data_IF_647744137537
#
_entry.id   IF_647744137537
#
_cell.length_a   1.000
_cell.length_b   1.000
_cell.length_c   1.000
_cell.angle_alpha   90.00
_cell.angle_beta   90.00
_cell.angle_gamma   90.00
#
_symmetry.space_group_name_H-M   'P 1'
#
loop_
_entity.id
_entity.type
_entity.pdbx_description
1 polymer ?
#
# COMPACT_ATOMS: atom_id res chain seq x y z
N UNK A 1 13.29 -8.88 -11.16
CA UNK A 1 12.40 -7.86 -11.69
C UNK A 1 11.05 -9.20 -12.35
N UNK A 2 9.58 -9.33 -12.35
CA UNK A 2 8.55 -9.82 -13.10
C UNK A 2 9.07 -9.08 -14.48
N UNK A 3 8.49 -10.27 -15.22
CA UNK A 3 8.58 -10.40 -16.88
C UNK A 3 7.85 -8.76 -17.23
N UNK A 4 7.91 -8.25 -17.86
CA UNK A 4 7.78 -7.12 -18.28
C UNK A 4 6.05 -6.94 -18.56
N UNK A 5 4.73 -6.91 -17.70
CA UNK A 5 3.34 -6.87 -17.53
C UNK A 5 3.11 -7.82 -16.58
N UNK A 6 3.86 -8.67 -15.69
CA UNK A 6 2.87 -9.66 -15.02
C UNK A 6 3.91 -9.25 -13.50
N UNK A 7 3.77 -7.75 -13.02
CA UNK A 7 3.95 -7.60 -11.96
C UNK A 7 3.15 -7.30 -10.94
N UNK A 8 1.94 -8.52 -10.88
CA UNK A 8 0.38 -8.05 -10.26
C UNK A 8 1.04 -8.33 -8.97
N UNK A 9 1.75 -8.65 -7.93
CA UNK A 9 2.10 -8.58 -6.77
C UNK A 9 3.28 -7.44 -6.55
N UNK A 10 4.25 -7.47 -7.80
CA UNK A 10 5.79 -6.78 -7.59
C UNK A 10 5.09 -4.99 -7.32
N UNK A 11 3.88 -4.56 -7.98
CA UNK A 11 3.12 -3.02 -8.40
C UNK A 11 3.05 -2.98 -6.82
N UNK A 12 2.09 -3.76 -6.08
CA UNK A 12 1.54 -3.06 -4.44
C UNK A 12 2.24 -3.30 -3.78
N UNK A 13 3.51 -4.29 -3.69
CA UNK A 13 4.59 -4.11 -2.75
C UNK A 13 5.75 -2.74 -2.83
N UNK A 14 5.88 -2.43 -4.15
CA UNK A 14 6.98 -1.50 -4.32
C UNK A 14 6.21 0.25 -4.83
N UNK A 15 4.75 -0.22 -4.28
CA UNK A 15 4.17 0.97 -3.84
C UNK A 15 4.04 1.01 -2.38
N UNK A 16 3.73 0.10 -1.66
CA UNK A 16 3.53 0.09 0.14
C UNK A 16 5.29 0.64 0.15
N UNK A 17 6.26 -0.33 0.12
CA UNK A 17 7.39 0.14 0.09
C UNK A 17 7.83 1.46 0.06
N UNK A 18 7.84 2.32 -1.24
CA UNK A 18 7.70 3.83 -1.50
C UNK A 18 6.62 4.51 -0.06
N UNK A 19 5.70 4.16 0.41
CA UNK A 19 5.32 4.99 1.26
C UNK A 19 6.27 4.59 2.55
N UNK A 20 6.70 3.89 3.17
CA UNK A 20 7.35 3.25 4.31
C UNK A 20 8.61 4.04 4.27
N UNK A 21 9.35 3.79 3.34
CA UNK A 21 10.61 4.60 2.95
C UNK A 21 10.76 6.48 3.07
N UNK A 22 9.29 6.83 2.11
CA UNK A 22 9.17 8.36 2.11
C UNK A 22 8.64 8.81 3.66
N UNK A 23 8.41 8.20 4.28
CA UNK A 23 7.90 8.54 5.66
C UNK A 23 9.11 8.45 7.07
N UNK A 24 9.44 6.91 6.88
CA UNK A 24 10.75 6.52 7.56
C UNK A 24 11.83 7.83 7.30
N UNK A 25 11.85 8.29 5.95
CA UNK A 25 12.97 9.43 5.84
C UNK A 25 12.53 10.80 6.11
N UNK A 26 11.39 11.11 6.84
CA UNK A 26 11.05 12.29 7.34
C UNK A 26 10.99 11.93 8.68
N UNK A 27 10.76 11.15 9.34
CA UNK A 27 10.22 10.90 10.98
C UNK A 27 10.75 10.19 12.18
N UNK A 28 12.39 9.51 11.29
CA UNK A 28 13.18 8.80 12.41
C UNK A 28 14.90 8.86 11.81
N UNK A 29 15.18 9.07 12.63
CA UNK A 29 16.83 9.47 12.65
C UNK A 29 17.31 7.45 12.92
N UNK A 30 17.96 7.05 11.50
CA UNK A 30 18.49 5.60 11.54
C UNK A 30 20.21 5.77 11.39
N UNK A 31 20.56 5.46 12.65
CA UNK A 31 21.83 5.60 12.61
C UNK A 31 22.83 4.21 12.60
N UNK A 32 21.90 3.06 12.54
CA UNK A 32 22.89 1.12 12.76
C UNK A 32 21.67 0.68 12.02
N UNK A 33 21.79 -0.24 11.91
CA UNK A 33 21.17 -1.59 11.31
C UNK A 33 19.87 -1.99 12.03
N UNK A 34 20.21 -2.19 13.46
CA UNK A 34 19.41 -2.50 14.78
C UNK A 34 18.03 -1.49 14.66
N UNK A 35 18.60 -0.34 14.73
CA UNK A 35 17.53 0.34 14.77
C UNK A 35 16.57 0.45 13.49
N UNK A 36 17.13 0.54 12.21
CA UNK A 36 16.59 0.72 11.52
C UNK A 36 15.44 -0.78 11.04
N UNK A 37 15.85 -2.09 11.27
CA UNK A 37 15.23 -3.28 11.50
C UNK A 37 14.26 -2.83 12.45
N UNK A 38 14.50 -2.48 13.39
CA UNK A 38 13.56 -2.78 14.39
C UNK A 38 12.10 -1.05 14.11
N UNK A 39 13.02 0.28 13.51
CA UNK A 39 11.69 0.77 13.13
C UNK A 39 10.94 0.19 12.11
N UNK A 40 11.15 -0.48 10.72
CA UNK A 40 10.56 -0.90 9.78
C UNK A 40 9.69 -1.75 10.30
N UNK A 41 9.85 -2.81 11.10
CA UNK A 41 8.88 -3.75 11.72
C UNK A 41 7.89 -3.18 12.63
N UNK A 42 8.33 -1.47 13.34
CA UNK A 42 7.65 -1.02 14.16
C UNK A 42 6.30 -0.62 13.06
N UNK A 43 6.92 -0.01 12.10
CA UNK A 43 6.06 0.56 10.91
C UNK A 43 5.20 -0.11 10.23
N UNK A 44 5.46 -1.35 10.11
CA UNK A 44 4.73 -2.46 9.52
C UNK A 44 3.63 -2.73 10.50
N UNK A 45 3.61 -2.59 11.30
CA UNK A 45 2.88 -3.40 12.47
C UNK A 45 1.62 -2.01 12.95
N UNK A 46 2.18 -1.02 13.08
CA UNK A 46 1.36 0.77 12.94
C UNK A 46 0.91 0.25 11.77
N UNK A 47 1.36 0.75 10.37
CA UNK A 47 0.33 0.63 9.30
C UNK A 47 -0.60 -0.41 9.24
N UNK A 48 -0.33 -1.58 9.54
CA UNK A 48 -1.42 -2.46 9.67
C UNK A 48 -2.76 -2.61 10.78
N UNK A 49 -2.37 -1.83 11.84
CA UNK A 49 -3.09 -2.49 13.09
C UNK A 49 -3.49 -0.81 13.48
N UNK A 50 -2.65 0.45 12.98
CA UNK A 50 -3.29 1.53 13.63
C UNK A 50 -3.53 3.06 12.49
N UNK A 51 -3.15 3.04 11.82
CA UNK A 51 -3.20 3.18 10.16
C UNK A 51 -4.37 3.46 9.90
N UNK A 52 -5.56 4.43 10.16
CA UNK A 52 -6.70 4.42 9.36
C UNK A 52 -6.42 4.36 7.89
N UNK A 53 -7.44 4.59 7.23
CA UNK A 53 -7.37 5.45 5.80
C UNK A 53 -8.96 5.43 5.33
N UNK A 54 -8.93 6.79 4.85
CA UNK A 54 -10.27 7.50 4.59
C UNK A 54 -11.01 6.20 3.18
N UNK A 55 -10.23 5.27 2.66
CA UNK A 55 -10.32 4.49 1.85
C UNK A 55 -11.37 3.44 1.97
N UNK A 56 -11.19 3.30 3.41
CA UNK A 56 -11.67 1.82 4.28
C UNK A 56 -12.71 2.10 5.26
N UNK A 57 -12.94 3.78 5.09
CA UNK A 57 -13.70 4.24 5.64
C UNK A 57 -13.25 4.22 7.49
N UNK A 58 -12.33 4.63 7.25
CA UNK A 58 -11.58 4.92 8.55
C UNK A 58 -11.19 3.58 9.10
N UNK A 59 -11.08 2.70 8.60
CA UNK A 59 -10.91 1.14 8.89
C UNK A 59 -8.94 1.33 8.55
N UNK A 60 -7.97 0.30 9.55
CA UNK A 60 -7.36 -0.08 9.59
C UNK A 60 -7.22 -1.44 8.59
N UNK A 61 -6.14 -1.54 7.71
CA UNK A 61 -5.90 -2.58 6.68
C UNK A 61 -5.95 -4.16 7.46
N UNK A 62 -5.94 -3.95 8.60
CA UNK A 62 -5.91 -5.44 9.21
C UNK A 62 -7.26 -5.44 9.76
N UNK A 63 -8.20 -4.50 9.99
CA UNK A 63 -9.37 -4.78 10.15
C UNK A 63 -10.35 -4.88 8.84
N UNK A 64 -9.81 -4.34 8.00
CA UNK A 64 -10.68 -4.83 5.94
C UNK A 64 -10.17 -6.55 5.87
N UNK A 65 -9.05 -6.85 6.42
CA UNK A 65 -8.76 -8.14 6.18
C UNK A 65 -9.40 -8.87 6.94
N UNK A 66 -9.71 -8.84 8.37
CA UNK A 66 -10.22 -9.60 8.94
C UNK A 66 -12.06 -9.61 8.63
N UNK A 67 -12.23 -8.81 8.27
CA UNK A 67 -13.99 -8.63 8.14
C UNK A 67 -14.14 -9.31 6.27
N UNK A 68 -13.10 -9.23 5.70
CA UNK A 68 -13.39 -9.97 4.84
C UNK A 68 -12.89 -11.49 4.55
N UNK A 69 -12.33 -11.95 5.69
CA UNK A 69 -12.45 -13.10 6.41
C UNK A 69 -13.45 -14.35 6.96
N UNK A 70 -13.92 -12.81 7.88
CA UNK A 70 -15.58 -13.85 8.21
C UNK A 70 -16.35 -13.06 8.08
N UNK A 71 -16.77 -12.94 6.67
CA UNK A 71 -18.04 -12.23 5.17
C UNK A 71 -18.03 -13.12 4.20
N UNK A 72 -19.15 -13.61 4.11
CA UNK A 72 -19.21 -14.76 2.53
C UNK A 72 -19.61 -13.35 1.03
N UNK A 73 -19.31 -12.42 1.79
CA UNK A 73 -19.57 -11.20 0.58
C UNK A 73 -18.85 -10.21 0.88
N UNK A 74 -16.98 -10.08 0.92
CA UNK A 74 -16.19 -9.26 1.35
C UNK A 74 -16.69 -7.62 0.63
N UNK A 75 -16.60 -7.13 1.51
CA UNK A 75 -16.13 -5.41 0.67
C UNK A 75 -15.42 -5.22 0.08
N UNK A 76 -16.32 -5.16 -1.62
CA UNK A 76 -15.06 -4.45 -2.74
C UNK A 76 -14.81 -2.77 -2.30
N UNK A 77 -13.41 -2.40 -2.09
CA UNK A 77 -12.99 -1.00 -2.45
C UNK A 77 -12.05 -0.67 -3.76
N UNK A 78 -12.80 -0.18 -4.87
CA UNK A 78 -12.67 -0.07 -5.99
C UNK A 78 -11.26 1.01 -5.62
N UNK A 79 -10.25 1.12 -6.88
CA UNK A 79 -9.05 1.80 -7.36
C UNK A 79 -9.69 2.76 -7.78
N UNK A 80 -9.89 3.95 -7.58
CA UNK A 80 -10.57 5.22 -8.03
C UNK A 80 -9.77 5.51 -9.70
N UNK A 81 -10.59 5.41 -10.56
CA UNK A 81 -9.74 5.88 -11.98
C UNK A 81 -8.69 6.94 -11.87
N UNK A 82 -7.63 7.16 -12.82
CA UNK A 82 -7.00 8.08 -12.62
C UNK A 82 -7.13 8.81 -14.15
N UNK A 83 -7.45 9.52 -14.48
CA UNK A 83 -8.10 10.70 -16.00
C UNK A 83 -7.16 11.03 -16.21
N UNK A 84 -5.83 11.46 -15.73
CA UNK A 84 -4.55 11.34 -16.23
C UNK A 84 -3.97 10.21 -17.30
N UNK A 85 -4.19 8.86 -16.35
CA UNK A 85 -3.45 7.89 -17.31
C UNK A 85 -4.88 7.35 -18.22
N UNK A 86 -6.06 7.51 -18.09
CA UNK A 86 -7.08 7.72 -18.94
C UNK A 86 -6.46 8.24 -20.57
N UNK A 87 -6.69 9.63 -19.85
CA UNK A 87 -5.98 10.28 -21.18
C UNK A 87 -4.83 10.19 -21.95
N UNK A 88 -4.03 9.99 -21.04
CA UNK A 88 -2.76 9.37 -21.53
C UNK A 88 -3.18 8.21 -22.43
N UNK A 89 -3.66 6.56 -21.98
CA UNK A 89 -4.16 5.71 -22.94
C UNK A 89 -5.10 5.63 -24.09
N UNK A 90 -5.76 6.73 -23.97
CA UNK A 90 -6.47 7.67 -25.45
C UNK A 90 -5.47 8.01 -26.34
N UNK A 91 -4.52 8.64 -26.22
CA UNK A 91 -3.41 8.93 -27.10
C UNK A 91 -3.01 7.85 -27.79
N UNK A 92 -2.97 6.93 -27.13
CA UNK A 92 -1.80 5.56 -28.25
C UNK A 92 -2.84 4.87 -27.92
N UNK A 93 -3.78 4.81 -27.94
CA UNK A 93 -4.90 3.07 -28.81
C UNK A 93 -5.11 3.95 -30.27
N UNK A 94 -4.71 3.35 -30.75
CA UNK A 94 -4.86 3.68 -32.57
C UNK A 94 -5.91 2.23 -32.45
#
# INVERSE_FOLDING_TARGET
MSRVGHCIDNGPVEGLLGIIKSQMYQMYEITDEKSLRYEIKDYIRFYAQERLQDRFNCKTPLEVRTEALYTSKPIGYPIPENNRILKYKEKWTA
#
